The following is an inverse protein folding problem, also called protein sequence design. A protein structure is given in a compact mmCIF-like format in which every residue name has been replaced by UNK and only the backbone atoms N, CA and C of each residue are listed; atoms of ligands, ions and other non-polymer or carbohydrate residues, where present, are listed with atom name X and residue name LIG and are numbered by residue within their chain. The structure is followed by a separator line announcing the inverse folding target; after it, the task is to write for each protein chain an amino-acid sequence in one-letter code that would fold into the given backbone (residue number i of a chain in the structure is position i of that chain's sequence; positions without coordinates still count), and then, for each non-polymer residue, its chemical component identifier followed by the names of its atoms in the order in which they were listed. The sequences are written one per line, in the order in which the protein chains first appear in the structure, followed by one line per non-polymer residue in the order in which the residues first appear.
data_IF_793932471702
#
_entry.id   IF_793932471702
#
_cell.length_a   1.000
_cell.length_b   1.000
_cell.length_c   1.000
_cell.angle_alpha   90.00
_cell.angle_beta   90.00
_cell.angle_gamma   90.00
#
_symmetry.space_group_name_H-M   'P 1'
#
loop_
_entity.id
_entity.type
_entity.pdbx_description
1 polymer ?
#
# COMPACT_ATOMS: atom_id res chain seq x y z
N UNK A 1 9.56 0.18 -13.82
CA UNK A 1 7.75 -0.88 -14.37
C UNK A 1 7.24 0.14 -15.28
N UNK A 2 6.90 -0.71 -16.49
CA UNK A 2 6.47 -0.41 -17.94
C UNK A 2 4.66 -0.47 -16.93
N UNK A 3 3.41 0.16 -17.37
CA UNK A 3 2.35 -0.17 -16.89
C UNK A 3 1.48 0.51 -18.16
N UNK A 4 0.32 -0.50 -18.31
CA UNK A 4 -0.10 -0.46 -19.23
C UNK A 4 -1.38 0.69 -19.45
N UNK A 5 -2.24 1.10 -20.24
CA UNK A 5 -3.01 1.67 -20.24
C UNK A 5 -4.52 1.47 -19.84
N UNK A 6 -4.87 1.87 -18.64
CA UNK A 6 -5.80 1.74 -17.78
C UNK A 6 -5.61 1.04 -16.79
N UNK A 7 -4.15 0.07 -16.59
CA UNK A 7 -3.80 -0.49 -15.60
C UNK A 7 -2.75 0.26 -14.56
N UNK A 8 -2.72 -0.30 -12.85
CA UNK A 8 -2.53 0.89 -12.26
C UNK A 8 -1.63 0.04 -11.20
N UNK A 9 -0.67 0.33 -10.76
CA UNK A 9 0.20 -0.34 -9.72
C UNK A 9 -0.50 0.03 -8.01
N UNK A 10 -1.33 -0.77 -7.62
CA UNK A 10 -1.76 -1.17 -6.48
C UNK A 10 -0.59 -1.14 -5.19
N UNK A 11 0.13 -2.27 -5.51
CA UNK A 11 0.77 -2.35 -3.72
C UNK A 11 2.47 -2.85 -4.58
N UNK A 12 3.31 -2.19 -3.63
CA UNK A 12 4.77 -2.87 -3.94
C UNK A 12 5.07 -3.53 -2.20
N UNK A 13 5.91 -4.82 -2.18
CA UNK A 13 6.55 -5.59 -1.19
C UNK A 13 7.74 -6.36 -1.37
N UNK A 14 8.56 -6.41 -0.60
CA UNK A 14 9.74 -6.65 -0.30
C UNK A 14 9.84 -7.74 0.01
N UNK A 15 10.50 -9.00 -0.81
CA UNK A 15 10.65 -10.13 -0.53
C UNK A 15 12.46 -10.85 -0.14
N UNK A 16 12.66 -11.50 0.12
CA UNK A 16 14.00 -12.35 0.24
C UNK A 16 13.67 -13.88 -0.43
N UNK A 17 13.02 -14.28 -1.60
CA UNK A 17 13.10 -15.16 -2.47
C UNK A 17 12.82 -16.87 -1.67
N UNK A 18 12.23 -16.48 -0.50
CA UNK A 18 11.33 -17.81 0.44
C UNK A 18 10.33 -17.70 0.55
N UNK A 19 9.75 -16.49 -0.08
CA UNK A 19 8.06 -16.31 0.60
C UNK A 19 7.02 -16.47 -0.48
N UNK A 20 5.89 -16.89 0.18
CA UNK A 20 5.10 -17.15 -0.68
C UNK A 20 3.88 -15.59 -0.73
N UNK A 21 3.77 -15.62 -2.37
CA UNK A 21 2.85 -14.33 -2.54
C UNK A 21 1.44 -14.72 -2.54
N UNK A 22 0.46 -13.83 -2.01
CA UNK A 22 -1.01 -13.86 -1.96
C UNK A 22 -1.47 -12.83 -2.84
N UNK A 23 -2.47 -12.76 -3.56
CA UNK A 23 -3.12 -12.27 -4.22
C UNK A 23 -4.54 -12.07 -4.11
N UNK A 24 -4.94 -11.26 -3.83
CA UNK A 24 -6.51 -11.05 -3.95
C UNK A 24 -7.45 -9.88 -4.62
N UNK A 25 -8.44 -10.83 -5.11
CA UNK A 25 -9.44 -9.59 -6.05
C UNK A 25 -10.95 -9.45 -5.30
N UNK A 26 -11.21 -8.53 -5.97
CA UNK A 26 -12.15 -7.73 -5.35
C UNK A 26 -13.75 -8.60 -5.42
N UNK A 27 -13.62 -9.62 -6.64
CA UNK A 27 -14.68 -10.17 -6.66
C UNK A 27 -14.56 -11.84 -5.65
N UNK A 28 -14.00 -11.84 -4.59
CA UNK A 28 -13.30 -12.30 -4.07
C UNK A 28 -12.70 -14.15 -3.73
N UNK A 29 -12.17 -13.73 -5.18
CA UNK A 29 -10.90 -14.53 -5.74
C UNK A 29 -9.77 -14.76 -4.45
N UNK A 30 -8.76 -15.54 -4.50
CA UNK A 30 -7.29 -15.41 -4.17
C UNK A 30 -6.21 -16.53 -5.08
N UNK A 31 -5.08 -16.17 -5.08
CA UNK A 31 -4.13 -16.70 -5.27
C UNK A 31 -2.76 -17.04 -4.22
N UNK A 32 -2.51 -18.12 -3.76
CA UNK A 32 -1.55 -18.32 -3.23
C UNK A 32 -0.43 -18.99 -4.50
N UNK A 33 0.96 -18.23 -4.77
CA UNK A 33 1.94 -18.91 -5.00
C UNK A 33 3.28 -18.87 -4.32
N UNK A 34 4.56 -19.34 -4.96
CA UNK A 34 5.52 -19.38 -4.12
C UNK A 34 6.48 -17.98 -5.52
N UNK A 35 7.13 -17.41 -4.86
CA UNK A 35 7.88 -15.94 -5.31
C UNK A 35 8.89 -16.70 -6.27
N UNK A 36 9.31 -17.51 -5.76
CA UNK A 36 10.18 -18.09 -7.05
C UNK A 36 9.49 -18.48 -8.57
N UNK A 37 8.66 -18.63 -8.35
CA UNK A 37 7.17 -18.83 -9.54
C UNK A 37 7.39 -17.69 -10.78
N UNK A 38 7.70 -16.22 -9.92
CA UNK A 38 8.19 -15.19 -10.83
C UNK A 38 9.65 -15.04 -11.21
N UNK A 39 10.25 -14.67 -12.13
CA UNK A 39 11.52 -14.63 -12.06
C UNK A 39 12.19 -13.21 -12.45
N UNK A 40 13.15 -12.63 -12.22
CA UNK A 40 13.36 -11.26 -11.85
C UNK A 40 13.46 -10.37 -13.31
N UNK A 41 13.21 -9.41 -13.24
CA UNK A 41 12.84 -8.65 -14.56
C UNK A 41 13.48 -7.34 -13.85
N UNK A 42 14.13 -6.97 -14.80
CA UNK A 42 14.54 -5.37 -15.39
C UNK A 42 13.70 -4.19 -14.74
N UNK A 43 13.60 -2.80 -14.83
CA UNK A 43 12.77 -2.08 -14.17
C UNK A 43 11.75 -1.50 -15.48
N UNK A 44 12.14 -1.74 -16.57
CA UNK A 44 11.67 -1.48 -17.76
C UNK A 44 10.30 -2.38 -18.17
N UNK A 45 10.53 -4.08 -17.31
CA UNK A 45 9.76 -4.88 -17.69
C UNK A 45 8.56 -4.46 -17.83
N UNK A 46 7.18 -4.67 -17.85
CA UNK A 46 5.76 -4.74 -17.74
C UNK A 46 5.62 -5.90 -16.81
N UNK A 47 6.30 -6.92 -16.55
CA UNK A 47 5.91 -8.03 -15.50
C UNK A 47 5.12 -9.61 -15.61
N UNK A 48 4.64 -9.80 -15.01
CA UNK A 48 4.12 -11.44 -15.12
C UNK A 48 2.74 -11.75 -14.42
N UNK A 49 1.92 -12.34 -15.00
CA UNK A 49 0.73 -11.96 -14.53
C UNK A 49 0.42 -13.39 -13.46
N UNK A 50 0.26 -12.18 -11.90
CA UNK A 50 0.28 -13.38 -10.83
C UNK A 50 -1.23 -14.03 -10.36
N UNK A 51 -2.27 -13.57 -10.75
CA UNK A 51 -3.92 -14.33 -11.20
C UNK A 51 -4.54 -14.00 -12.43
N UNK A 52 -4.92 -14.79 -12.71
CA UNK A 52 -5.84 -14.74 -13.93
C UNK A 52 -6.92 -14.23 -13.31
N UNK A 53 -7.59 -12.71 -13.95
CA UNK A 53 -8.57 -12.18 -13.69
C UNK A 53 -10.27 -12.08 -14.79
N UNK A 54 -11.52 -12.88 -14.23
CA UNK A 54 -12.74 -13.28 -14.42
C UNK A 54 -13.11 -11.15 -14.81
N UNK A 55 -14.30 -11.13 -15.43
CA UNK A 55 -14.63 -9.60 -16.22
C UNK A 55 -14.64 -8.82 -15.47
N UNK A 56 -14.78 -7.79 -15.53
CA UNK A 56 -14.67 -6.58 -14.45
C UNK A 56 -14.05 -6.92 -13.28
N UNK A 57 -13.59 -7.80 -12.67
CA UNK A 57 -12.82 -8.20 -11.64
C UNK A 57 -11.39 -7.56 -11.31
N UNK A 58 -10.96 -7.55 -10.30
CA UNK A 58 -9.36 -6.47 -10.47
C UNK A 58 -8.75 -7.08 -9.21
N UNK A 59 -7.17 -6.68 -9.09
CA UNK A 59 -6.36 -7.31 -7.80
C UNK A 59 -6.90 -6.04 -6.64
N UNK A 60 -7.30 -6.31 -5.66
CA UNK A 60 -7.31 -5.47 -4.67
C UNK A 60 -6.01 -5.20 -3.56
N UNK A 61 -5.09 -6.18 -3.32
CA UNK A 61 -4.46 -6.46 -2.56
C UNK A 61 -3.28 -7.43 -2.92
N UNK A 62 -2.08 -7.14 -2.32
CA UNK A 62 -1.10 -8.23 -2.11
C UNK A 62 -0.08 -8.06 -0.80
N UNK A 63 -0.14 -9.45 -0.52
CA UNK A 63 -0.12 -9.87 0.79
C UNK A 63 1.55 -11.08 0.71
N UNK A 64 2.81 -10.46 0.88
CA UNK A 64 3.61 -11.26 1.27
C UNK A 64 3.81 -12.05 2.92
N UNK A 65 3.47 -13.87 2.86
CA UNK A 65 3.42 -14.27 3.73
C UNK A 65 4.84 -14.08 4.77
N UNK A 66 5.27 -13.92 5.51
CA UNK A 66 6.71 -13.60 6.08
C UNK A 66 6.91 -14.90 7.29
N UNK A 67 5.39 -15.23 8.01
CA UNK A 67 5.06 -15.65 9.27
C UNK A 67 3.91 -16.79 9.40
N UNK A 68 3.92 -16.98 10.63
CA UNK A 68 2.53 -17.94 10.95
C UNK A 68 1.71 -16.85 11.38
N UNK A 69 0.77 -16.34 10.12
CA UNK A 69 -0.56 -16.00 10.83
C UNK A 69 -1.74 -16.01 10.03
N UNK A 70 -2.52 -15.09 10.62
CA UNK A 70 -4.38 -15.32 9.39
C UNK A 70 -4.54 -14.52 8.13
N UNK A 71 -5.00 -14.51 6.85
CA UNK A 71 -5.41 -13.85 5.81
C UNK A 71 -6.58 -13.20 6.96
N UNK A 72 -6.62 -11.32 6.85
CA UNK A 72 -8.00 -11.03 7.40
C UNK A 72 -8.70 -10.60 6.02
N UNK A 73 -9.72 -11.00 5.79
CA UNK A 73 -10.43 -10.37 4.70
C UNK A 73 -11.35 -9.22 5.22
N UNK A 74 -11.64 -8.40 4.68
CA UNK A 74 -12.82 -6.90 4.57
C UNK A 74 -12.73 -6.86 3.37
N UNK A 75 -14.80 -6.23 3.79
CA UNK A 75 -15.48 -5.88 2.61
C UNK A 75 -16.08 -4.63 2.62
N UNK A 76 -16.39 -4.17 1.63
CA UNK A 76 -16.85 -2.56 1.43
C UNK A 76 -18.39 -2.68 2.09
N UNK A 77 -18.53 -3.82 2.70
CA UNK A 77 -20.21 -3.82 3.51
C UNK A 77 -19.83 -3.14 5.17
N UNK A 78 -18.31 -3.69 5.63
CA UNK A 78 -17.96 -3.61 6.59
C UNK A 78 -18.04 -5.26 7.31
N UNK A 79 -17.74 -6.02 6.51
CA UNK A 79 -18.17 -7.36 6.73
C UNK A 79 -16.73 -7.66 6.78
N UNK A 80 -16.13 -8.71 7.39
CA UNK A 80 -14.70 -9.46 7.75
C UNK A 80 -14.98 -10.48 8.33
N UNK A 81 -13.52 -11.02 8.17
CA UNK A 81 -13.37 -12.63 8.98
C UNK A 81 -11.57 -12.81 8.78
N UNK A 82 -10.80 -13.84 9.61
CA UNK A 82 -10.07 -14.38 9.36
C UNK A 82 -10.14 -15.64 8.81
N UNK A 83 -9.18 -15.78 8.08
CA UNK A 83 -9.14 -17.59 7.48
C UNK A 83 -7.66 -17.87 8.17
N UNK A 84 -7.34 -19.15 8.40
CA UNK A 84 -6.05 -19.64 8.63
C UNK A 84 -5.15 -20.07 7.24
N UNK A 85 -3.88 -19.87 7.19
CA UNK A 85 -2.92 -19.62 6.15
C UNK A 85 -3.39 -21.19 5.07
N UNK A 86 -3.36 -21.92 6.05
CA UNK A 86 -2.98 -23.46 5.31
C UNK A 86 -4.70 -23.73 4.63
N UNK A 87 -5.84 -22.75 5.10
CA UNK A 87 -6.79 -23.25 3.92
C UNK A 87 -6.35 -22.77 2.48
N UNK A 88 -5.23 -21.77 2.55
CA UNK A 88 -4.99 -21.40 1.30
C UNK A 88 -3.70 -22.11 0.74
N UNK A 89 -4.20 -22.89 -0.07
CA UNK A 89 -3.05 -24.09 -0.91
C UNK A 89 -2.60 -23.52 -1.64
N UNK A 90 -1.38 -23.72 -2.02
CA UNK A 90 -0.38 -23.19 -3.15
C UNK A 90 -0.88 -23.62 -4.01
N UNK A 91 -0.68 -22.84 -4.89
CA UNK A 91 -0.70 -23.11 -6.45
C UNK A 91 -0.11 -22.69 -7.35
N UNK A 92 -0.09 -23.06 -9.15
CA UNK A 92 0.87 -22.25 -9.93
C UNK A 92 0.03 -21.09 -9.92
N UNK A 93 1.25 -20.00 -10.32
CA UNK A 93 1.08 -18.92 -10.86
C UNK A 93 0.03 -18.39 -11.89
N UNK A 94 -0.42 -17.60 -11.89
CA UNK A 94 -1.78 -17.34 -13.31
C UNK A 94 -2.70 -17.94 -13.36
N UNK A 95 -2.91 -18.69 -12.08
CA UNK A 95 -4.16 -19.77 -12.18
C UNK A 95 -5.35 -18.70 -11.62
N UNK A 96 -6.63 -19.12 -11.96
CA UNK A 96 -7.68 -18.23 -11.52
C UNK A 96 -7.75 -18.00 -9.95
N UNK A 97 -6.67 -18.73 -9.27
CA UNK A 97 -7.36 -18.93 -7.98
C UNK A 97 -8.77 -19.70 -6.90
N UNK A 98 -8.97 -19.28 -6.06
CA UNK A 98 -10.02 -20.03 -5.15
C UNK A 98 -10.49 -19.21 -4.10
N UNK A 99 -11.35 -19.23 -4.39
CA UNK A 99 -12.64 -18.41 -3.21
C UNK A 99 -12.10 -17.87 -1.83
N UNK A 100 -11.74 -17.09 -1.82
CA UNK A 100 -11.25 -16.20 -0.18
C UNK A 100 -12.21 -15.26 0.39
N UNK A 101 -13.52 -14.96 -0.25
CA UNK A 101 -15.00 -14.29 0.50
C UNK A 101 -15.90 -15.02 -0.35
N UNK A 102 -17.17 -15.64 0.23
CA UNK A 102 -18.55 -15.43 -0.41
C UNK A 102 -19.20 -14.42 -0.65
N UNK A 103 -19.13 -13.95 -1.68
CA UNK A 103 -19.92 -12.39 -1.89
C UNK A 103 -21.11 -12.41 -2.38
N UNK A 104 -21.66 -11.85 -1.72
CA UNK A 104 -23.53 -11.54 -1.60
C UNK A 104 -23.82 -10.02 -1.47
N UNK A 105 -25.08 -9.59 -1.71
CA UNK A 105 -25.57 -8.54 -1.55
C UNK A 105 -25.20 -7.75 -0.18
N UNK A 106 -25.14 -9.00 1.13
CA UNK A 106 -24.70 -8.35 2.48
C UNK A 106 -23.12 -8.18 2.74
N UNK A 107 -22.34 -8.71 2.11
CA UNK A 107 -20.84 -8.45 2.12
C UNK A 107 -20.01 -7.54 1.07
N UNK A 108 -20.99 -7.49 -0.48
CA UNK A 108 -20.17 -6.83 -1.33
C UNK A 108 -18.85 -6.98 -1.60
N UNK A 109 -18.10 -6.13 -2.01
CA UNK A 109 -16.83 -6.59 -2.52
C UNK A 109 -15.67 -6.44 -1.75
N UNK A 110 -14.60 -7.14 -2.02
CA UNK A 110 -13.52 -7.17 -1.06
C UNK A 110 -12.96 -5.60 -1.37
N UNK A 111 -12.44 -5.01 -0.07
CA UNK A 111 -11.28 -3.93 -0.20
C UNK A 111 -10.09 -4.03 0.08
N UNK A 112 -10.08 -5.12 1.02
CA UNK A 112 -8.59 -5.67 1.72
C UNK A 112 -8.50 -6.71 2.20
N UNK A 113 -7.07 -7.36 2.27
CA UNK A 113 -6.86 -8.92 2.55
C UNK A 113 -5.36 -8.55 2.83
N UNK A 114 -5.25 -8.49 4.37
CA UNK A 114 -3.90 -8.53 5.35
C UNK A 114 -3.80 -10.08 6.10
N UNK A 115 -2.49 -9.89 5.54
CA UNK A 115 -1.78 -10.82 7.10
C UNK A 115 -1.70 -10.05 8.21
N UNK A 116 -2.13 -11.13 9.68
CA UNK A 116 -2.51 -10.50 10.65
C UNK A 116 -2.35 -11.53 12.12
N UNK A 117 -1.34 -11.20 12.91
CA UNK A 117 -1.54 -11.61 14.00
C UNK A 117 -3.19 -11.65 15.10
N UNK A 118 -3.07 -12.05 16.25
CA UNK A 118 -4.34 -11.55 17.14
C UNK A 118 -4.34 -10.28 18.05
N UNK A 119 -2.92 -9.94 18.24
CA UNK A 119 -2.47 -8.58 18.52
C UNK A 119 -2.46 -7.34 17.85
N UNK A 120 -2.84 -7.51 16.65
CA UNK A 120 -3.12 -6.11 15.64
C UNK A 120 -3.83 -5.92 16.22
N UNK A 121 -4.15 -4.21 15.53
CA UNK A 121 -5.86 -3.58 15.22
C UNK A 121 -5.40 -2.99 13.75
N UNK A 122 -6.67 -2.53 13.02
CA UNK A 122 -6.96 -1.89 12.21
C UNK A 122 -7.65 -0.88 12.27
N UNK A 123 -6.76 0.19 11.20
CA UNK A 123 -7.40 1.34 11.12
C UNK A 123 -8.63 1.11 9.69
N UNK A 124 -9.48 1.62 9.90
CA UNK A 124 -10.81 1.55 8.88
C UNK A 124 -11.51 2.74 8.90
N UNK A 125 -11.61 2.99 7.03
CA UNK A 125 -11.78 4.31 6.58
C UNK A 125 -12.79 3.99 5.89
N UNK A 126 -13.84 4.84 6.03
CA UNK A 126 -15.51 5.04 4.92
C UNK A 126 -15.30 6.22 3.70
N UNK A 127 -16.15 5.95 2.72
CA UNK A 127 -16.28 6.91 2.19
C UNK A 127 -17.01 8.41 2.03
N UNK A 128 -17.62 8.10 3.71
CA UNK A 128 -17.92 9.60 4.13
C UNK A 128 -16.70 10.34 5.74
N UNK A 129 -15.90 9.41 5.51
CA UNK A 129 -15.28 10.32 6.07
C UNK A 129 -14.55 9.58 7.71
N UNK A 130 -15.70 8.81 7.53
CA UNK A 130 -15.60 7.84 9.17
C UNK A 130 -14.58 6.42 9.41
N UNK A 131 -13.99 7.21 10.57
CA UNK A 131 -12.56 6.53 11.03
C UNK A 131 -12.64 5.27 12.31
N UNK A 132 -12.73 4.30 12.20
CA UNK A 132 -12.20 3.20 13.49
C UNK A 132 -10.99 2.51 13.73
N UNK A 133 -10.97 2.36 15.18
CA UNK A 133 -10.11 0.97 15.39
C UNK A 133 -10.39 0.38 15.46
N UNK A 134 -10.03 -1.03 14.84
CA UNK A 134 -10.91 -2.39 15.25
C UNK A 134 -9.51 -3.57 15.62
N UNK A 135 -9.78 -4.11 16.80
CA UNK A 135 -8.81 -5.06 17.21
C UNK A 135 -8.78 -6.36 16.61
N UNK A 136 -8.07 -7.03 16.12
CA UNK A 136 -8.28 -7.97 15.32
C UNK A 136 -8.23 -9.50 16.01
N UNK A 137 -7.75 -9.87 16.98
CA UNK A 137 -8.74 -10.45 18.35
C UNK A 137 -9.86 -10.66 17.85
N UNK A 138 -10.89 -9.63 18.14
CA UNK A 138 -12.43 -9.37 17.95
C UNK A 138 -12.91 -9.89 17.15
N UNK A 139 -12.18 -10.29 15.53
CA UNK A 139 -12.67 -11.03 14.38
C UNK A 139 -12.27 -11.99 14.27
N UNK A 140 -13.54 -13.05 13.91
CA UNK A 140 -13.59 -14.13 13.57
C UNK A 140 -12.88 -15.27 12.87
N UNK A 141 -12.50 -15.95 13.06
CA UNK A 141 -11.85 -17.11 12.32
C UNK A 141 -12.72 -17.84 12.28
N UNK A 142 -12.60 -18.18 10.81
CA UNK A 142 -14.16 -19.27 9.82
C UNK A 142 -12.98 -19.64 8.62
N UNK A 143 -13.41 -20.73 7.81
CA UNK A 143 -13.44 -20.66 6.65
C UNK A 143 -13.29 -20.23 5.40
N UNK A 144 -12.69 -20.25 4.41
CA UNK A 144 -12.70 -19.07 3.03
C UNK A 144 -13.62 -18.98 2.11
N UNK A 145 -14.23 -20.24 2.24
CA UNK A 145 -15.90 -19.61 1.87
C UNK A 145 -16.65 -19.55 2.61
N UNK A 146 -16.84 -18.45 3.22
CA UNK A 146 -17.56 -17.85 4.50
C UNK A 146 -18.09 -16.07 4.12
N UNK A 147 -18.87 -15.64 4.14
CA UNK A 147 -19.27 -14.58 4.52
C UNK A 147 -18.68 -13.66 5.25
N UNK A 148 -18.15 -14.28 6.57
CA UNK A 148 -17.43 -13.64 7.60
C UNK A 148 -18.73 -12.43 8.56
N UNK A 149 -18.43 -11.63 9.45
CA UNK A 149 -19.08 -11.44 10.69
C UNK A 149 -19.08 -9.57 10.31
N UNK A 150 -20.01 -9.22 10.58
CA UNK A 150 -19.65 -8.01 11.16
C UNK A 150 -18.61 -6.99 11.80
N UNK A 151 -17.38 -6.16 11.34
CA UNK A 151 -16.77 -5.72 11.84
C UNK A 151 -16.56 -4.18 12.04
N UNK A 152 -17.80 -3.21 10.81
CA UNK A 152 -17.90 -1.67 11.06
C UNK A 152 -19.52 -1.65 10.92
N UNK A 153 -20.57 -1.50 11.79
CA UNK A 153 -21.58 -0.65 11.52
C UNK A 153 -21.43 0.79 10.56
N UNK A 154 -22.05 0.49 9.19
CA UNK A 154 -21.98 1.63 8.44
C UNK A 154 -23.67 2.17 7.87
N UNK A 155 -23.71 4.00 8.11
CA UNK A 155 -24.46 4.36 7.68
C UNK A 155 -25.09 4.12 6.32
N UNK A 156 -26.92 4.31 6.29
CA UNK A 156 -27.28 3.90 4.68
C UNK A 156 -26.26 4.67 3.92
N UNK A 157 -25.91 4.11 2.97
CA UNK A 157 -25.31 4.45 1.79
C UNK A 157 -23.51 4.61 1.91
N UNK A 158 -23.02 4.84 3.17
CA UNK A 158 -21.79 4.18 3.41
C UNK A 158 -21.47 3.43 2.95
N UNK A 159 -19.74 3.03 2.84
CA UNK A 159 -19.27 2.47 1.89
C UNK A 159 -17.84 2.17 3.04
N UNK A 160 -17.17 0.98 2.73
CA UNK A 160 -15.68 0.93 3.43
C UNK A 160 -14.98 1.46 2.32
N UNK A 161 -13.56 1.93 2.35
CA UNK A 161 -12.83 2.25 1.21
C UNK A 161 -11.44 2.09 1.29
N UNK A 162 -11.29 1.72 2.67
CA UNK A 162 -9.50 1.54 2.84
C UNK A 162 -9.70 1.00 4.25
N UNK A 163 -8.42 0.09 4.46
CA UNK A 163 -8.08 -0.76 5.60
C UNK A 163 -6.48 -0.66 5.62
N UNK A 164 -6.18 -0.74 6.57
CA UNK A 164 -4.57 -0.01 6.91
C UNK A 164 -4.27 -1.10 8.50
N UNK A 165 -3.71 -1.81 8.45
CA UNK A 165 -3.15 -3.00 9.49
C UNK A 165 -2.13 -1.90 10.51
N UNK A 166 -2.50 -1.87 11.75
CA UNK A 166 -1.74 -1.10 12.97
C UNK A 166 -0.92 -2.84 13.82
N UNK A 167 0.28 -2.42 13.46
CA UNK A 167 0.75 -3.30 14.34
C UNK A 167 1.48 -2.84 15.54
N UNK A 168 0.94 -3.62 16.62
CA UNK A 168 1.39 -3.79 18.16
C UNK A 168 2.84 -3.15 18.31
N UNK A 169 3.22 -2.19 18.75
CA UNK A 169 4.60 -1.94 18.92
C UNK A 169 4.31 -2.47 20.81
N UNK A 170 5.64 -3.36 21.06
CA UNK A 170 5.73 -3.68 22.31
C UNK A 170 6.27 -3.01 23.36
N UNK A 171 6.01 -2.32 24.50
CA UNK A 171 6.32 -1.40 24.93
C UNK A 171 7.74 -1.42 25.97
N UNK A 172 8.35 -2.17 25.30
CA UNK A 172 9.91 -2.28 25.30
C UNK A 172 11.11 -1.79 24.10
N UNK A 173 10.46 -1.23 23.13
CA UNK A 173 11.15 -0.21 22.35
C UNK A 173 11.21 0.73 22.38
N UNK A 174 11.30 1.39 24.02
CA UNK A 174 11.50 3.02 23.73
C UNK A 174 12.87 3.04 24.48
N UNK A 175 13.34 3.08 23.48
CA UNK A 175 14.86 3.67 23.21
C UNK A 175 15.35 3.62 21.71
N UNK A 176 15.52 4.68 21.18
CA UNK A 176 16.12 5.38 19.99
C UNK A 176 14.68 4.98 18.72
N UNK A 177 14.53 6.40 18.43
CA UNK A 177 14.87 7.20 17.48
C UNK A 177 14.52 8.45 17.89
N UNK A 178 15.50 9.37 18.23
CA UNK A 178 15.04 11.25 17.97
C UNK A 178 14.68 11.39 16.89
N UNK A 179 13.10 11.84 16.91
CA UNK A 179 12.83 13.09 15.90
C UNK A 179 13.77 13.38 14.06
N UNK A 180 13.62 12.49 12.95
CA UNK A 180 13.91 12.81 11.86
C UNK A 180 12.23 13.58 11.21
N UNK A 181 12.22 14.62 11.73
CA UNK A 181 11.43 15.40 11.20
C UNK A 181 11.60 15.64 10.05
N UNK A 182 10.43 15.54 8.89
CA UNK A 182 11.23 15.76 7.43
C UNK A 182 11.09 17.43 7.07
N UNK A 183 12.78 17.43 7.39
CA UNK A 183 13.05 19.04 6.42
C UNK A 183 12.12 19.57 4.97
N UNK A 184 11.10 20.32 5.33
CA UNK A 184 10.86 21.04 3.86
C UNK A 184 11.67 20.89 2.55
N UNK A 185 11.50 20.54 1.60
CA UNK A 185 12.24 21.04 0.15
C UNK A 185 12.83 22.13 0.19
N UNK A 186 13.69 23.00 -0.20
CA UNK A 186 14.34 24.31 -0.17
C UNK A 186 14.09 24.67 -1.45
N UNK A 187 13.63 25.42 -1.40
CA UNK A 187 13.19 26.34 -2.90
C UNK A 187 14.67 26.56 -3.39
N UNK A 188 14.60 26.40 -4.76
CA UNK A 188 15.11 26.72 -6.07
C UNK A 188 15.42 28.05 -6.10
N UNK A 189 16.73 28.91 -5.65
CA UNK A 189 16.93 30.03 -6.30
C UNK A 189 17.05 30.18 -7.66
N UNK A 190 16.17 30.68 -8.62
CA UNK A 190 16.17 31.14 -9.56
C UNK A 190 16.11 32.71 -9.27
N UNK A 191 17.43 33.27 -9.44
CA UNK A 191 17.92 34.15 -9.65
C UNK A 191 19.35 34.98 -9.68
N UNK A 192 20.13 34.77 -11.00
CA UNK A 192 21.51 35.22 -10.77
C UNK A 192 21.62 35.49 -12.63
N UNK A 193 21.04 36.17 -13.03
CA UNK A 193 21.27 36.69 -14.57
C UNK A 193 20.95 38.25 -15.00
N UNK A 194 21.45 39.23 -13.95
CA UNK A 194 21.89 40.40 -14.62
C UNK A 194 22.38 41.20 -14.21
N UNK A 195 23.33 41.60 -15.38
CA UNK A 195 24.66 42.89 -14.41
C UNK A 195 26.07 41.92 -13.98
N UNK A 196 26.21 41.46 -15.20
CA UNK A 196 27.61 41.42 -15.47
C UNK A 196 28.10 42.69 -16.75
N UNK A 197 27.60 43.98 -16.61
CA UNK A 197 28.05 44.49 -17.53
C UNK A 197 28.34 46.53 -16.85
N UNK A 198 28.86 46.36 -15.49
CA UNK A 198 28.91 47.69 -15.48
C UNK A 198 30.52 48.12 -14.57
N UNK A 199 31.36 47.25 -14.85
CA UNK A 199 32.43 47.57 -14.32
C UNK A 199 33.65 47.55 -15.26
N UNK A 200 33.40 48.12 -16.87
CA UNK A 200 34.03 48.92 -17.62
C UNK A 200 34.18 50.56 -18.24
N UNK A 201 33.56 51.34 -17.20
CA UNK A 201 33.03 53.03 -17.20
C UNK A 201 32.93 53.77 -15.80
N UNK A 202 34.10 53.46 -15.00
CA UNK A 202 34.47 54.54 -14.09
C UNK A 202 36.27 54.38 -13.35
N UNK A 203 36.65 53.76 -14.54
CA UNK A 203 38.22 53.99 -14.40
C UNK A 203 39.16 55.44 -15.61
N UNK A 204 37.65 56.54 -15.80
CA UNK A 204 38.03 57.21 -16.31
C UNK A 204 37.80 59.02 -15.58
N UNK A 205 37.61 59.16 -14.34
CA UNK A 205 37.10 60.31 -14.03
C UNK A 205 38.18 60.36 -12.58
N UNK A 206 39.44 59.87 -12.09
CA UNK A 206 40.16 59.78 -11.09
C UNK A 206 41.70 60.82 -11.74
N UNK A 207 41.60 61.30 -12.51
CA UNK A 207 42.47 61.52 -13.55
C UNK A 207 42.24 63.17 -13.47
N UNK A 208 41.89 64.10 -12.73
CA UNK A 208 41.79 65.46 -12.65
C UNK A 208 41.78 65.84 -10.99
N UNK A 209 42.93 66.40 -10.53
CA UNK A 209 42.65 66.65 -9.30
C UNK A 209 43.52 65.71 -8.28
N UNK A 210 44.51 66.33 -7.75
CA UNK A 210 45.47 67.68 -7.71
C UNK A 210 46.27 67.73 -6.98
N UNK A 211 47.91 67.31 -7.00
CA UNK A 211 48.85 67.52 -6.37
C UNK A 211 50.07 67.74 -7.48
N UNK A 212 50.90 69.25 -7.70
CA UNK A 212 51.29 69.44 -5.96
C UNK A 212 51.76 71.22 -6.77
N UNK A 213 51.49 72.06 -5.81
CA UNK A 213 51.91 73.31 -5.58
C UNK A 213 51.61 74.15 -6.78
#
# INVERSE_FOLDING_TARGET
INIEKGDELIDVQVTDGRNDIVLATRHGMSIRFHEQDVRDMGRTATGVWGIALDKKDQVVDLVVIRRSATLLAVTERGMGKRSELDEYRVQHRGGRGIITLKRNEKTGAIVALKEVQPEDELMMITKKGIMIRVPVDGIRVTGRNTQGVKVMNLTPGDLVVDVARIVKEDEDDANGDEDETPKKPKAVKAAKAAKAAKAAKAAKAAKKGGGKK
#
